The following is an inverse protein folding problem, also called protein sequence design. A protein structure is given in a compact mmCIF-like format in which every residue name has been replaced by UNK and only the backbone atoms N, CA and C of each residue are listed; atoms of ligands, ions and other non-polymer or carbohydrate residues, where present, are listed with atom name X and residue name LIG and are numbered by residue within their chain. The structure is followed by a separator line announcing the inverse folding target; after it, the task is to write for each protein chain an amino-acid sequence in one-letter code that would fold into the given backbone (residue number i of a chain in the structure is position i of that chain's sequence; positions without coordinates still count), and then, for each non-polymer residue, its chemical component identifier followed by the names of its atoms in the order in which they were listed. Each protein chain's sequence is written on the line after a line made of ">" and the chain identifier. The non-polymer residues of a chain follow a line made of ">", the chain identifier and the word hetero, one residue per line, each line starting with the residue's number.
data_IF_338851649717
#
_entry.id   IF_338851649717
#
_cell.length_a   1.000
_cell.length_b   1.000
_cell.length_c   1.000
_cell.angle_alpha   90.00
_cell.angle_beta   90.00
_cell.angle_gamma   90.00
#
_symmetry.space_group_name_H-M   'P 1'
#
loop_
_entity.id
_entity.type
_entity.pdbx_description
1 polymer ?
#
# COMPACT_ATOMS: atom_id res chain seq x y z
N UNK A 1 17.46 -49.72 31.80
CA UNK A 1 16.71 -49.63 31.20
C UNK A 1 16.03 -48.38 31.31
N UNK A 2 16.29 -47.87 29.70
CA UNK A 2 15.37 -46.84 29.09
C UNK A 2 14.86 -46.22 30.10
N UNK A 3 14.79 -44.81 30.05
CA UNK A 3 14.14 -43.47 29.52
C UNK A 3 12.58 -43.57 29.73
N UNK A 4 12.27 -41.96 30.50
CA UNK A 4 12.50 -40.57 29.52
C UNK A 4 11.81 -39.37 30.27
N UNK A 5 12.86 -38.83 30.20
CA UNK A 5 12.52 -37.20 30.95
C UNK A 5 10.86 -36.94 29.97
N UNK A 6 10.79 -35.97 31.10
CA UNK A 6 9.52 -35.05 30.69
C UNK A 6 10.41 -33.79 29.80
N UNK A 7 9.96 -33.04 28.63
CA UNK A 7 10.57 -32.10 27.98
C UNK A 7 9.19 -31.50 27.17
N UNK A 8 8.61 -30.60 27.99
CA UNK A 8 7.50 -29.87 26.90
C UNK A 8 8.68 -28.69 27.07
N UNK A 9 8.35 -28.54 25.39
CA UNK A 9 8.96 -27.22 24.66
C UNK A 9 8.07 -26.71 24.27
N UNK A 10 7.65 -25.59 25.25
CA UNK A 10 6.80 -24.56 25.04
C UNK A 10 7.99 -23.79 23.62
N UNK A 11 7.21 -23.80 22.22
CA UNK A 11 7.80 -22.98 21.40
C UNK A 11 7.27 -21.74 21.65
N UNK A 12 8.61 -20.94 22.14
CA UNK A 12 8.87 -19.38 21.98
C UNK A 12 8.47 -18.74 20.91
N UNK A 13 7.72 -18.58 20.52
CA UNK A 13 7.45 -17.56 19.11
C UNK A 13 7.70 -16.15 19.61
N UNK A 14 9.12 -15.70 19.53
CA UNK A 14 9.56 -14.52 19.30
C UNK A 14 9.47 -13.71 18.17
N UNK A 15 8.72 -12.99 18.55
CA UNK A 15 7.86 -12.08 17.62
C UNK A 15 9.76 -11.50 17.02
N UNK A 16 9.32 -11.33 15.33
CA UNK A 16 10.16 -10.91 14.80
C UNK A 16 10.31 -9.53 15.05
N UNK A 17 9.04 -8.47 15.85
CA UNK A 17 9.78 -7.17 16.11
C UNK A 17 10.51 -7.35 17.11
N UNK A 18 10.14 -8.82 18.17
CA UNK A 18 11.03 -8.40 19.70
C UNK A 18 12.59 -8.63 18.98
N UNK A 19 13.29 -8.78 17.88
CA UNK A 19 14.31 -8.72 17.63
C UNK A 19 15.30 -8.24 16.79
N UNK A 20 14.03 -7.14 16.62
CA UNK A 20 14.26 -5.71 15.82
C UNK A 20 14.65 -4.84 16.79
N UNK A 21 13.73 -5.08 18.03
CA UNK A 21 13.57 -4.15 19.43
C UNK A 21 15.02 -4.67 19.72
N UNK A 22 15.50 -5.38 20.12
CA UNK A 22 17.09 -5.84 20.96
C UNK A 22 18.15 -5.27 20.09
N UNK A 23 18.11 -4.31 18.89
CA UNK A 23 19.63 -4.08 18.33
C UNK A 23 19.53 -2.76 18.67
N UNK A 24 18.83 -1.73 19.33
CA UNK A 24 18.55 -0.67 19.09
C UNK A 24 19.01 0.04 20.32
N UNK A 25 19.39 -0.90 21.55
CA UNK A 25 19.48 -0.52 22.67
C UNK A 25 20.75 -0.25 23.22
N UNK A 26 21.75 0.31 22.74
CA UNK A 26 23.14 0.81 23.43
C UNK A 26 23.34 2.06 22.82
N UNK A 27 22.48 2.98 22.95
CA UNK A 27 23.10 4.38 22.32
C UNK A 27 22.67 5.30 23.28
N UNK A 28 22.90 5.32 24.78
CA UNK A 28 22.36 6.30 25.81
C UNK A 28 22.12 7.82 25.08
N UNK A 29 22.17 8.55 23.79
CA UNK A 29 22.40 9.45 23.50
C UNK A 29 20.80 9.93 23.28
N UNK A 30 20.67 11.25 23.21
CA UNK A 30 19.40 11.84 22.60
C UNK A 30 19.14 11.88 21.75
N UNK A 31 18.78 10.90 20.53
CA UNK A 31 18.44 11.48 19.34
C UNK A 31 17.42 12.19 18.60
N UNK A 32 17.55 13.26 17.94
CA UNK A 32 17.23 14.18 17.45
C UNK A 32 17.06 14.04 16.05
N UNK A 33 15.17 14.43 15.51
CA UNK A 33 15.32 14.42 14.09
C UNK A 33 15.50 15.82 13.42
N UNK A 34 15.78 16.89 13.48
CA UNK A 34 16.49 17.52 12.81
C UNK A 34 17.43 18.90 14.01
N UNK A 35 18.46 18.86 13.32
CA UNK A 35 19.82 19.73 13.78
C UNK A 35 19.23 20.97 13.95
N UNK A 36 18.29 21.32 13.24
CA UNK A 36 18.11 23.01 12.96
C UNK A 36 16.96 23.60 14.42
N UNK A 37 16.74 22.45 15.33
CA UNK A 37 16.09 22.45 16.59
C UNK A 37 17.20 22.63 17.70
N UNK A 38 18.10 22.40 17.57
CA UNK A 38 19.87 21.67 18.58
C UNK A 38 20.16 23.19 18.06
N UNK A 39 20.33 23.97 16.93
CA UNK A 39 21.11 24.95 16.75
C UNK A 39 20.33 26.32 17.46
N UNK A 40 18.93 26.38 17.15
CA UNK A 40 18.26 27.27 17.96
C UNK A 40 18.34 26.99 19.55
N UNK A 41 17.84 26.25 20.02
CA UNK A 41 18.42 25.77 21.50
C UNK A 41 20.09 26.50 21.63
N UNK A 42 21.18 25.57 21.18
CA UNK A 42 22.27 26.78 21.70
C UNK A 42 22.05 28.23 21.21
N UNK A 43 21.49 28.98 20.07
CA UNK A 43 21.25 30.40 20.03
C UNK A 43 20.53 31.01 21.38
N UNK A 44 19.59 30.14 21.59
CA UNK A 44 19.10 30.79 22.81
C UNK A 44 19.59 30.64 24.43
N UNK A 45 20.55 29.44 24.27
CA UNK A 45 21.37 29.25 25.67
C UNK A 45 22.53 30.34 25.56
N UNK A 46 23.11 30.97 24.37
CA UNK A 46 23.90 31.49 24.03
C UNK A 46 23.43 32.90 24.86
N UNK A 47 22.44 33.10 23.90
CA UNK A 47 22.07 34.35 24.68
C UNK A 47 21.55 34.88 25.77
N UNK A 48 20.81 34.41 26.59
CA UNK A 48 20.96 33.76 27.82
C UNK A 48 21.96 34.04 29.09
N UNK A 49 23.44 33.63 28.54
CA UNK A 49 24.63 33.78 29.15
C UNK A 49 24.91 35.00 28.93
N UNK A 50 24.69 35.53 27.55
CA UNK A 50 25.34 36.78 27.03
C UNK A 50 24.57 37.90 27.95
N UNK A 51 23.05 37.73 28.12
CA UNK A 51 22.32 38.68 29.28
C UNK A 51 23.14 38.67 31.00
N UNK A 52 23.10 37.53 30.81
CA UNK A 52 23.80 37.14 32.35
C UNK A 52 25.11 37.76 32.39
N UNK A 53 26.38 37.51 31.44
CA UNK A 53 27.53 38.15 31.58
C UNK A 53 27.72 39.80 31.18
N UNK A 54 26.50 40.40 30.39
CA UNK A 54 26.50 41.63 30.97
C UNK A 54 25.83 42.23 32.00
N UNK A 55 24.80 41.78 32.62
CA UNK A 55 24.47 42.26 33.73
C UNK A 55 25.38 42.33 34.84
N UNK A 56 26.24 40.85 35.30
CA UNK A 56 26.53 40.44 36.64
C UNK A 56 28.44 40.65 36.50
N UNK A 57 28.84 40.23 35.44
CA UNK A 57 29.88 40.54 35.01
C UNK A 57 31.11 42.19 35.03
N UNK A 58 31.68 42.55 35.26
CA UNK A 58 32.51 43.84 34.76
C UNK A 58 33.53 43.40 34.30
N UNK A 59 34.07 42.63 33.77
CA UNK A 59 35.63 42.72 33.20
C UNK A 59 35.56 41.02 32.52
N UNK A 60 36.10 40.75 31.68
CA UNK A 60 35.83 39.21 31.07
C UNK A 60 34.78 38.79 29.85
N UNK A 61 34.06 39.18 30.29
CA UNK A 61 32.28 39.36 29.52
C UNK A 61 32.67 38.69 28.45
N UNK A 62 33.47 38.84 27.47
CA UNK A 62 33.48 38.19 25.91
C UNK A 62 34.52 36.87 26.39
N UNK A 63 35.30 36.34 27.26
CA UNK A 63 36.28 35.40 27.26
C UNK A 63 35.13 34.27 27.98
N UNK A 64 34.06 34.82 29.27
CA UNK A 64 33.22 34.04 29.42
C UNK A 64 32.34 33.83 28.67
N UNK A 65 32.01 34.55 28.21
CA UNK A 65 30.97 34.03 26.90
C UNK A 65 31.45 32.76 25.60
N UNK A 66 32.57 33.11 25.40
CA UNK A 66 33.09 32.39 24.65
C UNK A 66 33.56 30.93 25.02
N UNK A 67 34.24 31.03 26.62
CA UNK A 67 34.54 29.59 27.17
C UNK A 67 33.23 28.43 27.31
N UNK A 68 31.70 29.40 27.93
CA UNK A 68 30.82 29.05 27.73
C UNK A 68 30.21 28.51 27.09
N UNK A 69 30.12 28.70 25.79
CA UNK A 69 29.75 28.82 24.38
C UNK A 69 30.50 27.17 23.79
N UNK A 70 31.98 27.31 23.89
CA UNK A 70 32.84 25.92 23.72
C UNK A 70 32.18 25.02 24.77
N UNK A 71 32.43 25.13 26.11
CA UNK A 71 31.36 23.74 26.86
C UNK A 71 30.38 23.29 26.62
N UNK A 72 29.49 23.94 26.45
CA UNK A 72 28.51 23.95 26.08
C UNK A 72 28.17 23.30 24.89
N UNK A 73 28.83 23.37 23.88
CA UNK A 73 28.62 22.81 22.45
C UNK A 73 29.67 21.33 22.74
N UNK A 74 30.22 21.39 22.87
CA UNK A 74 30.78 19.90 23.92
C UNK A 74 30.07 19.18 24.38
N UNK A 75 29.69 19.82 25.51
CA UNK A 75 29.01 18.99 25.70
C UNK A 75 27.74 18.30 25.09
N UNK A 76 27.06 19.22 24.56
CA UNK A 76 25.84 18.99 23.51
C UNK A 76 26.17 17.90 22.64
N UNK A 77 27.07 17.80 22.04
CA UNK A 77 27.42 17.44 20.93
C UNK A 77 27.68 15.98 21.01
N UNK A 78 28.47 15.67 22.46
CA UNK A 78 29.00 14.13 23.04
C UNK A 78 27.45 13.41 23.25
N UNK A 79 26.14 13.92 23.68
CA UNK A 79 25.38 13.53 24.39
C UNK A 79 24.05 13.47 22.99
N UNK A 80 24.06 13.93 21.97
CA UNK A 80 22.96 13.73 21.13
C UNK A 80 23.57 13.46 20.10
N UNK A 81 22.31 12.73 19.47
CA UNK A 81 23.00 12.27 18.03
C UNK A 81 21.60 12.74 17.28
N UNK A 82 21.57 13.14 15.81
CA UNK A 82 20.59 13.62 15.04
C UNK A 82 20.01 12.57 14.00
N UNK A 83 19.24 11.63 13.89
CA UNK A 83 18.86 10.81 12.97
C UNK A 83 19.86 9.40 12.76
N UNK A 84 20.74 9.18 14.56
CA UNK A 84 21.50 8.33 14.60
C UNK A 84 23.01 8.76 14.65
N UNK A 85 22.98 9.59 14.05
CA UNK A 85 24.40 10.49 13.55
C UNK A 85 25.13 11.37 14.80
N UNK A 86 26.50 11.55 14.78
CA UNK A 86 26.89 12.43 15.32
C UNK A 86 26.50 13.85 14.95
N UNK A 87 26.24 14.46 15.94
CA UNK A 87 26.04 16.12 16.10
C UNK A 87 27.01 16.83 15.65
N UNK A 88 27.61 17.64 14.21
CA UNK A 88 28.68 18.99 13.91
C UNK A 88 28.39 19.91 13.87
N UNK A 89 28.27 21.08 14.65
CA UNK A 89 27.87 22.10 15.10
C UNK A 89 28.74 23.22 13.90
N UNK A 90 29.52 22.99 13.21
CA UNK A 90 30.42 23.44 12.19
C UNK A 90 30.61 22.68 11.00
N UNK A 91 29.52 22.84 9.88
CA UNK A 91 29.77 22.22 8.73
C UNK A 91 30.74 22.81 7.78
N UNK A 92 31.28 24.14 8.31
CA UNK A 92 32.71 24.81 7.32
C UNK A 92 34.03 24.53 7.68
N UNK A 93 34.03 24.68 9.41
CA UNK A 93 35.72 23.64 9.73
C UNK A 93 36.34 22.45 9.00
N UNK A 94 35.44 21.29 8.91
CA UNK A 94 35.40 19.90 8.35
C UNK A 94 36.58 20.08 6.95
N UNK A 95 37.65 18.69 7.20
CA UNK A 95 38.40 19.01 5.73
C UNK A 95 37.47 18.38 5.07
N UNK A 96 37.57 18.61 3.27
CA UNK A 96 37.38 18.10 2.37
C UNK A 96 36.87 16.74 2.42
N UNK A 97 37.66 15.48 3.35
CA UNK A 97 37.74 14.46 3.22
C UNK A 97 36.40 13.96 4.59
N UNK A 98 36.44 14.80 5.62
CA UNK A 98 35.28 14.55 6.76
C UNK A 98 33.91 14.51 5.89
N UNK A 99 33.71 15.66 5.39
CA UNK A 99 32.23 16.33 4.39
C UNK A 99 32.37 15.07 3.48
N UNK A 100 33.25 14.15 2.91
CA UNK A 100 32.39 13.63 1.85
C UNK A 100 32.47 12.03 2.74
N UNK A 101 32.69 11.80 3.61
CA UNK A 101 32.34 10.70 4.89
C UNK A 101 31.25 10.86 5.23
N UNK A 102 30.99 11.77 6.18
CA UNK A 102 29.73 11.99 6.10
C UNK A 102 28.59 12.78 5.67
N UNK A 103 28.70 12.76 3.99
CA UNK A 103 27.90 12.40 3.31
C UNK A 103 27.38 11.16 2.34
N UNK A 104 28.77 10.79 2.66
CA UNK A 104 28.72 9.09 2.47
C UNK A 104 27.62 8.36 3.64
N UNK A 105 27.96 8.39 5.08
CA UNK A 105 27.34 8.00 5.78
C UNK A 105 25.71 8.01 5.95
N UNK A 106 25.62 9.66 5.63
CA UNK A 106 24.20 9.72 5.10
C UNK A 106 23.30 9.82 3.88
N UNK A 107 24.09 9.26 3.08
CA UNK A 107 23.43 8.40 2.07
C UNK A 107 23.13 7.20 1.90
N UNK A 108 24.11 6.21 2.66
CA UNK A 108 24.38 4.90 3.07
C UNK A 108 23.19 4.30 3.79
N UNK A 109 22.86 5.36 5.02
CA UNK A 109 21.75 5.35 6.36
C UNK A 109 20.38 5.74 5.41
N UNK A 110 20.43 6.65 4.34
CA UNK A 110 19.16 6.82 3.46
C UNK A 110 18.81 5.51 2.84
N UNK A 111 19.98 5.16 1.91
CA UNK A 111 19.55 4.11 1.03
C UNK A 111 19.28 2.60 2.03
N UNK A 112 19.84 2.62 3.31
CA UNK A 112 18.89 1.40 3.97
C UNK A 112 17.73 1.23 4.66
N UNK A 113 17.64 3.19 4.47
CA UNK A 113 16.33 3.30 5.13
C UNK A 113 15.12 3.12 4.17
N UNK A 114 15.54 3.48 3.29
CA UNK A 114 15.12 2.68 1.86
C UNK A 114 14.89 1.24 0.92
N UNK A 115 15.66 0.78 1.47
CA UNK A 115 15.37 -0.57 1.36
C UNK A 115 14.95 -1.43 2.16
N UNK A 116 14.91 -0.83 3.72
CA UNK A 116 14.12 -1.46 4.61
C UNK A 116 12.70 -1.21 3.89
N UNK A 117 12.52 -0.08 3.70
CA UNK A 117 11.30 0.42 3.56
C UNK A 117 10.69 0.19 2.22
N UNK A 118 11.49 -0.23 1.48
CA UNK A 118 10.96 -1.29 0.04
C UNK A 118 10.40 -2.15 0.45
N UNK A 119 11.45 -3.45 1.56
CA UNK A 119 10.72 -4.51 1.81
C UNK A 119 9.80 -4.74 2.81
N UNK A 120 9.41 -3.70 3.31
CA UNK A 120 7.98 -3.74 4.20
C UNK A 120 7.00 -2.95 3.38
N UNK A 121 7.16 -2.30 2.53
CA UNK A 121 5.88 -1.93 1.93
C UNK A 121 6.06 -3.35 0.65
N UNK A 122 7.08 -3.92 -0.02
CA UNK A 122 6.37 -5.15 -1.03
C UNK A 122 5.73 -6.52 0.49
N UNK A 123 6.16 -6.33 1.41
CA UNK A 123 5.69 -7.58 2.31
C UNK A 123 3.99 -7.17 2.48
N UNK A 124 3.66 -5.66 3.05
CA UNK A 124 2.10 -5.65 2.53
C UNK A 124 2.03 -5.89 1.46
N UNK A 125 2.38 -5.17 0.49
CA UNK A 125 1.38 -5.82 -0.55
C UNK A 125 0.88 -7.06 -0.88
N UNK A 126 1.85 -7.92 -0.52
CA UNK A 126 1.77 -9.40 -0.86
C UNK A 126 0.92 -9.97 0.51
N UNK A 127 0.46 -9.40 1.74
CA UNK A 127 0.35 -10.30 2.69
C UNK A 127 -1.11 -10.04 3.24
N UNK A 128 -1.32 -8.02 3.57
CA UNK A 128 -1.94 -8.07 3.74
C UNK A 128 -3.34 -7.97 3.21
N UNK A 129 -3.46 -7.98 1.63
CA UNK A 129 -4.91 -8.37 1.23
C UNK A 129 -5.55 -9.43 1.46
N UNK A 130 -4.50 -10.27 2.03
CA UNK A 130 -4.80 -11.94 2.28
C UNK A 130 -5.58 -12.11 3.88
N UNK A 131 -4.92 -11.51 4.37
CA UNK A 131 -5.01 -10.99 5.96
C UNK A 131 -6.49 -10.64 5.86
N UNK A 132 -6.79 -9.25 5.18
CA UNK A 132 -7.79 -9.01 5.27
C UNK A 132 -9.40 -9.47 4.97
N UNK A 133 -8.78 -10.19 3.51
CA UNK A 133 -9.92 -11.32 3.03
C UNK A 133 -10.27 -12.43 3.91
N UNK A 134 -9.19 -13.01 4.46
CA UNK A 134 -8.90 -14.16 5.91
C UNK A 134 -10.43 -13.59 6.75
N UNK A 135 -9.85 -12.73 7.46
CA UNK A 135 -11.06 -11.99 7.98
C UNK A 135 -12.29 -12.07 8.29
N UNK A 136 -12.85 -11.23 6.94
CA UNK A 136 -13.69 -10.12 6.45
C UNK A 136 -14.60 -12.02 6.08
N UNK A 137 -13.91 -12.66 5.61
CA UNK A 137 -14.52 -13.96 5.08
C UNK A 137 -15.00 -14.99 6.28
N UNK A 138 -14.41 -14.83 7.40
CA UNK A 138 -15.06 -15.28 8.59
C UNK A 138 -16.09 -14.67 9.66
N UNK A 139 -15.83 -13.39 9.36
CA UNK A 139 -16.86 -12.32 9.88
C UNK A 139 -18.32 -12.42 9.14
N UNK A 140 -18.27 -12.56 7.89
CA UNK A 140 -19.40 -13.08 6.74
C UNK A 140 -19.99 -14.33 7.08
N UNK A 141 -18.96 -15.33 7.24
CA UNK A 141 -19.37 -16.58 7.88
C UNK A 141 -20.33 -16.93 8.99
N UNK A 142 -19.71 -16.14 9.97
CA UNK A 142 -20.50 -16.01 11.32
C UNK A 142 -21.87 -15.38 11.32
N UNK A 143 -21.79 -14.37 10.54
CA UNK A 143 -23.06 -13.69 10.34
C UNK A 143 -23.75 -14.66 9.64
N UNK A 144 -23.59 -15.17 8.68
CA UNK A 144 -24.45 -15.81 7.86
C UNK A 144 -25.24 -17.03 8.86
N UNK A 145 -24.37 -17.74 10.09
CA UNK A 145 -24.58 -18.60 10.71
C UNK A 145 -25.69 -17.84 12.09
N UNK A 146 -25.42 -17.04 12.17
CA UNK A 146 -26.60 -15.73 13.28
C UNK A 146 -27.62 -16.04 12.36
N UNK A 147 -27.59 -15.30 11.13
CA UNK A 147 -28.90 -15.37 9.90
C UNK A 147 -29.84 -16.54 10.00
N UNK A 148 -28.92 -17.78 9.96
CA UNK A 148 -29.62 -18.92 10.06
C UNK A 148 -30.07 -19.43 11.56
N UNK A 149 -29.45 -19.32 12.60
CA UNK A 149 -30.13 -19.38 14.05
C UNK A 149 -31.16 -18.29 14.30
N UNK A 150 -31.48 -17.51 13.42
CA UNK A 150 -32.53 -16.58 13.75
C UNK A 150 -33.69 -17.83 13.81
N UNK A 151 -34.35 -18.15 14.75
CA UNK A 151 -35.77 -18.54 14.11
C UNK A 151 -36.64 -17.50 13.84
N UNK A 152 -36.82 -17.25 12.39
CA UNK A 152 -37.75 -16.16 11.74
C UNK A 152 -39.22 -16.65 12.22
N UNK A 153 -39.59 -16.14 13.48
CA UNK A 153 -41.20 -15.96 13.82
C UNK A 153 -41.85 -15.97 12.36
N UNK A 154 -42.51 -17.15 12.12
CA UNK A 154 -43.51 -16.93 10.51
C UNK A 154 -44.84 -17.03 11.11
N UNK A 155 -45.18 -16.42 12.57
CA UNK A 155 -46.05 -16.49 13.38
C UNK A 155 -46.80 -15.51 13.79
N UNK A 156 -46.82 -14.61 12.67
CA UNK A 156 -47.69 -12.63 12.61
C UNK A 156 -49.21 -14.06 12.32
N UNK A 157 -49.87 -14.04 13.45
CA UNK A 157 -51.49 -14.50 13.01
C UNK A 157 -52.20 -13.93 11.91
N UNK A 158 -51.71 -14.38 11.23
CA UNK A 158 -52.54 -13.95 9.40
C UNK A 158 -54.07 -13.96 9.83
N UNK A 159 -54.93 -13.21 10.26
CA UNK A 159 -56.58 -13.41 10.03
C UNK A 159 -57.23 -14.54 9.19
N UNK A 160 -57.69 -15.10 9.62
CA UNK A 160 -58.28 -15.96 8.79
C UNK A 160 -59.90 -15.45 7.84
N UNK A 161 -59.13 -14.70 6.77
CA UNK A 161 -59.73 -14.50 6.13
C UNK A 161 -60.42 -15.40 5.20
N UNK A 162 -61.49 -15.97 5.32
CA UNK A 162 -62.44 -16.76 4.22
C UNK A 162 -62.33 -16.51 2.71
N UNK A 163 -61.35 -16.56 2.07
CA UNK A 163 -61.53 -16.22 0.62
C UNK A 163 -62.49 -17.16 -0.07
N UNK A 164 -63.28 -16.35 -0.84
CA UNK A 164 -64.69 -17.18 -1.78
C UNK A 164 -63.81 -17.98 -2.43
N UNK A 165 -64.54 -19.31 -2.88
CA UNK A 165 -64.20 -20.05 -3.73
C UNK A 165 -64.31 -19.89 -5.12
N UNK A 166 -63.29 -18.99 -5.74
CA UNK A 166 -63.41 -18.89 -7.39
C UNK A 166 -62.15 -18.99 -8.42
N UNK A 167 -62.42 -19.45 -9.38
CA UNK A 167 -61.27 -19.27 -10.58
C UNK A 167 -60.32 -19.35 -10.27
N UNK A 168 -59.60 -20.25 -10.10
CA UNK A 168 -58.10 -20.41 -9.93
C UNK A 168 -57.58 -21.60 -11.50
N UNK A 169 -58.37 -22.10 -12.11
CA UNK A 169 -58.20 -23.16 -13.13
C UNK A 169 -57.90 -22.55 -14.44
N UNK A 170 -58.27 -21.51 -15.18
CA UNK A 170 -58.16 -20.38 -15.95
C UNK A 170 -56.82 -20.04 -15.86
N UNK A 171 -55.90 -19.23 -15.04
CA UNK A 171 -54.76 -18.94 -14.87
C UNK A 171 -54.07 -19.52 -14.77
N UNK A 172 -53.59 -20.65 -14.73
CA UNK A 172 -52.91 -21.84 -14.73
C UNK A 172 -52.22 -22.00 -15.83
N UNK A 173 -53.49 -22.34 -16.99
CA UNK A 173 -53.23 -22.53 -18.41
C UNK A 173 -52.52 -21.43 -18.99
N UNK A 174 -52.93 -20.26 -18.94
CA UNK A 174 -52.45 -19.03 -19.12
C UNK A 174 -50.61 -18.98 -19.13
N UNK A 175 -50.39 -19.22 -18.04
CA UNK A 175 -48.81 -19.05 -17.49
C UNK A 175 -48.02 -20.29 -17.67
N UNK A 176 -48.82 -21.42 -18.14
CA UNK A 176 -48.35 -22.29 -18.80
C UNK A 176 -47.94 -22.19 -20.08
N UNK A 177 -48.95 -21.94 -21.03
CA UNK A 177 -48.89 -21.14 -22.47
C UNK A 177 -47.82 -20.01 -22.44
N UNK A 178 -47.91 -19.37 -21.29
CA UNK A 178 -46.68 -18.23 -21.24
C UNK A 178 -45.31 -18.82 -21.26
N UNK A 179 -45.34 -19.65 -20.72
CA UNK A 179 -44.00 -20.58 -20.06
C UNK A 179 -43.80 -21.53 -22.10
N UNK A 180 -44.36 -21.53 -22.57
CA UNK A 180 -44.28 -22.26 -23.49
C UNK A 180 -43.57 -21.25 -25.18
N UNK A 181 -44.54 -20.40 -25.11
CA UNK A 181 -44.11 -19.36 -25.91
C UNK A 181 -42.66 -18.60 -25.69
N UNK A 182 -42.37 -18.80 -24.54
CA UNK A 182 -40.90 -18.04 -24.06
C UNK A 182 -39.85 -19.30 -24.56
N UNK A 183 -39.94 -20.29 -24.40
CA UNK A 183 -39.05 -21.21 -24.69
C UNK A 183 -39.36 -21.66 -26.25
N UNK A 184 -39.92 -21.49 -27.00
CA UNK A 184 -40.49 -21.19 -28.58
C UNK A 184 -39.48 -20.12 -28.87
N UNK A 185 -39.72 -18.74 -28.11
CA UNK A 185 -38.73 -17.51 -28.91
C UNK A 185 -37.32 -17.58 -28.55
N UNK A 186 -36.95 -18.53 -27.51
CA UNK A 186 -36.03 -18.78 -27.01
C UNK A 186 -34.95 -19.46 -28.60
N UNK A 187 -35.50 -20.61 -28.89
CA UNK A 187 -35.15 -21.56 -30.05
C UNK A 187 -35.44 -20.62 -31.29
N UNK A 188 -35.99 -19.76 -31.53
CA UNK A 188 -36.00 -19.25 -32.36
C UNK A 188 -34.98 -18.03 -32.68
N UNK A 189 -34.70 -17.03 -31.77
CA UNK A 189 -33.42 -16.80 -30.90
C UNK A 189 -32.40 -17.45 -31.47
N UNK A 190 -31.99 -18.48 -30.66
CA UNK A 190 -30.66 -19.27 -31.43
C UNK A 190 -30.86 -19.81 -32.83
N UNK A 191 -31.81 -19.73 -33.80
CA UNK A 191 -31.56 -20.25 -35.10
C UNK A 191 -31.18 -19.22 -35.36
N UNK A 192 -31.92 -17.60 -35.37
CA UNK A 192 -31.27 -16.24 -35.82
C UNK A 192 -29.83 -15.97 -35.62
N UNK A 193 -29.60 -15.82 -34.51
CA UNK A 193 -27.95 -15.66 -34.39
C UNK A 193 -26.93 -16.31 -35.25
N UNK A 194 -27.32 -18.56 -35.52
CA UNK A 194 -26.84 -18.89 -36.63
C UNK A 194 -26.39 -18.49 -37.53
N UNK A 195 -27.71 -17.94 -38.09
CA UNK A 195 -28.16 -17.18 -39.99
C UNK A 195 -26.96 -16.36 -39.87
N UNK A 196 -27.30 -15.41 -38.57
CA UNK A 196 -26.73 -13.81 -38.63
C UNK A 196 -24.92 -14.28 -38.67
N UNK A 197 -24.19 -15.36 -37.85
CA UNK A 197 -23.07 -15.80 -38.08
C UNK A 197 -22.94 -16.35 -39.49
N UNK A 198 -23.47 -17.24 -39.54
CA UNK A 198 -23.08 -18.00 -41.50
C UNK A 198 -23.19 -16.32 -42.39
N UNK A 199 -24.22 -15.36 -42.33
CA UNK A 199 -23.88 -13.94 -43.28
C UNK A 199 -22.69 -12.98 -43.13
N UNK A 200 -22.39 -13.27 -41.62
CA UNK A 200 -20.99 -12.36 -41.48
C UNK A 200 -19.84 -13.53 -41.96
N UNK A 201 -19.60 -14.36 -41.97
CA UNK A 201 -18.73 -15.77 -42.05
C UNK A 201 -18.43 -14.81 -44.33
N UNK A 202 -19.63 -14.96 -44.60
CA UNK A 202 -19.93 -14.92 -46.17
C UNK A 202 -19.15 -13.33 -46.48
N UNK A 203 -19.94 -12.14 -45.13
CA UNK A 203 -19.34 -11.02 -45.32
C UNK A 203 -17.47 -10.81 -45.54
N UNK A 204 -17.15 -11.58 -44.48
CA UNK A 204 -15.70 -11.72 -44.22
C UNK A 204 -14.93 -12.07 -45.30
N UNK A 205 -15.59 -13.42 -45.87
CA UNK A 205 -14.84 -14.47 -47.28
C UNK A 205 -14.90 -13.15 -48.33
N UNK A 206 -15.91 -12.06 -48.59
CA UNK A 206 -16.53 -11.43 -49.89
C UNK A 206 -15.40 -10.24 -49.85
N UNK A 207 -15.36 -9.77 -48.31
CA UNK A 207 -14.26 -8.39 -48.02
C UNK A 207 -12.71 -8.80 -48.44
N UNK A 208 -12.54 -10.24 -47.92
CA UNK A 208 -10.98 -11.14 -48.31
C UNK A 208 -10.56 -11.00 -49.93
N UNK A 209 -11.76 -11.11 -50.33
CA UNK A 209 -12.14 -11.55 -52.31
C UNK A 209 -11.57 -9.78 -53.33
N UNK A 210 -12.05 -8.89 -52.04
CA UNK A 210 -11.97 -7.25 -52.48
C UNK A 210 -10.83 -7.25 -52.32
N UNK A 211 -10.12 -7.76 -51.20
CA UNK A 211 -8.93 -6.92 -50.78
C UNK A 211 -7.83 -7.63 -51.84
N UNK A 212 -7.72 -8.82 -51.86
CA UNK A 212 -7.21 -9.52 -53.43
C UNK A 212 -7.49 -8.91 -54.73
N UNK A 213 -8.90 -8.56 -55.24
CA UNK A 213 -8.39 -7.95 -56.23
C UNK A 213 -8.04 -6.28 -56.31
N UNK A 214 -8.11 -5.33 -54.93
CA UNK A 214 -7.61 -4.45 -54.66
C UNK A 214 -5.73 -3.91 -55.15
N UNK A 215 -5.02 -5.40 -54.38
CA UNK A 215 -3.87 -5.92 -54.39
C UNK A 215 -3.55 -5.96 -55.87
N UNK A 216 -4.60 -6.79 -56.86
CA UNK A 216 -4.14 -7.01 -58.02
C UNK A 216 -4.11 -5.88 -59.18
N UNK A 217 -4.66 -4.41 -58.87
CA UNK A 217 -4.94 -3.54 -59.68
C UNK A 217 -3.90 -2.45 -58.66
N UNK A 218 -2.60 -2.49 -58.83
CA UNK A 218 -1.79 -1.19 -58.82
C UNK A 218 -1.69 -0.86 -60.11
N UNK A 219 -1.80 0.52 -59.64
CA UNK A 219 -2.02 1.36 -61.20
C UNK A 219 -0.58 1.34 -62.03
N UNK A 220 -0.24 1.07 -62.69
CA UNK A 220 1.44 1.18 -63.83
C UNK A 220 1.30 2.19 -63.48
N UNK A 221 2.07 2.87 -63.11
CA UNK A 221 2.63 4.07 -63.19
C UNK A 221 3.55 4.31 -64.33
N UNK A 222 3.50 4.93 -65.33
CA UNK A 222 3.85 5.84 -66.37
C UNK A 222 5.31 5.48 -66.09
N UNK A 223 6.57 4.50 -66.62
CA UNK A 223 7.83 4.62 -66.47
C UNK A 223 8.33 5.46 -67.56
N UNK A 224 8.08 6.78 -67.59
CA UNK A 224 9.54 8.01 -67.74
C UNK A 224 10.72 8.05 -67.50
N UNK A 225 11.73 6.97 -68.75
CA UNK A 225 12.73 7.23 -69.08
C UNK A 225 13.50 6.15 -70.24
N UNK A 226 13.20 6.98 -71.23
CA UNK A 226 14.15 6.29 -72.24
C UNK A 226 14.87 8.41 -72.57
N UNK A 227 16.75 8.11 -71.88
CA UNK A 227 17.08 9.63 -72.20
C UNK A 227 18.39 8.87 -72.98
N UNK A 228 18.47 8.91 -74.34
CA UNK A 228 19.66 8.80 -75.06
C UNK A 228 19.08 9.38 -76.44
#
# INVERSE_FOLDING_TARGET
>A
MEDFGHSSVTETTTSLDDVEKKRKEDDDRIECSDSRHLDKILEVAIHHVTQLANSHLTEGKSQFISRFTEVFKNTVQENVTVNGLPWVIKKETLSTDEKKEQKQETKDALLSKLSDTLENTAHKRKHTPKQCSRVYSMQLKHERQNLKKAKIEHSIPIPTASFPNSSFSDRTEEFITICESVTSAKRDIQEQVEKLHQIQEKIEFTDNIVKQQKSHFEPLYDTGYISE
#
